data_IF_323356045396
#
_entry.id   IF_323356045396
#
_cell.length_a   1.000
_cell.length_b   1.000
_cell.length_c   1.000
_cell.angle_alpha   90.00
_cell.angle_beta   90.00
_cell.angle_gamma   90.00
#
_symmetry.space_group_name_H-M   'P 1'
#
loop_
_entity.id
_entity.type
_entity.pdbx_description
1 polymer ?
#
# COMPACT_ATOMS: atom_id res chain seq x y z
N UNK A 1 -0.76 13.89 -11.62
CA UNK A 1 -1.30 12.65 -12.15
C UNK A 1 -2.24 11.37 -11.31
N UNK A 2 -2.60 11.11 -12.25
CA UNK A 2 -3.87 9.56 -11.66
C UNK A 2 -2.94 8.59 -10.48
N UNK A 3 -1.77 8.51 -10.75
CA UNK A 3 -1.07 7.68 -9.82
C UNK A 3 -1.30 8.54 -8.58
N UNK A 4 -0.78 9.37 -8.58
CA UNK A 4 -0.97 10.31 -7.12
C UNK A 4 -2.26 10.69 -6.68
N UNK A 5 -3.19 10.53 -7.33
CA UNK A 5 -4.60 10.51 -6.82
C UNK A 5 -5.04 9.30 -6.04
N UNK A 6 -4.63 8.30 -6.95
CA UNK A 6 -5.44 7.36 -6.46
C UNK A 6 -4.47 6.32 -4.97
N UNK A 7 -2.69 7.24 -4.86
CA UNK A 7 -2.29 6.75 -3.71
C UNK A 7 -2.34 7.42 -2.84
N UNK A 8 -2.57 9.48 -3.25
CA UNK A 8 -2.87 9.99 -2.00
C UNK A 8 -4.65 10.56 -1.74
N UNK A 9 -5.31 10.18 -2.72
CA UNK A 9 -6.74 10.57 -2.13
C UNK A 9 -7.23 9.86 -1.51
N UNK A 10 -7.33 8.34 -1.09
CA UNK A 10 -7.90 7.67 -0.04
C UNK A 10 -7.06 8.65 1.25
N UNK A 11 -6.09 8.37 1.64
CA UNK A 11 -5.04 9.18 2.37
C UNK A 11 -5.44 10.26 3.40
N UNK A 12 -5.87 11.57 2.28
CA UNK A 12 -6.52 13.05 1.95
C UNK A 12 -8.05 12.84 2.59
N UNK A 13 -8.31 11.92 1.82
CA UNK A 13 -9.61 11.75 2.40
C UNK A 13 -10.17 11.44 3.65
N UNK A 14 -9.34 10.63 4.78
CA UNK A 14 -9.40 10.31 5.82
C UNK A 14 -9.39 11.55 6.87
N UNK A 15 -8.20 12.73 6.38
CA UNK A 15 -8.22 13.96 7.29
C UNK A 15 -9.36 14.94 6.83
N UNK A 16 -10.23 14.70 6.10
CA UNK A 16 -11.93 15.28 5.91
C UNK A 16 -12.67 14.71 6.41
N UNK A 17 -12.77 13.22 6.68
CA UNK A 17 -13.68 12.95 7.05
C UNK A 17 -14.43 13.27 8.26
N UNK A 18 -15.82 13.57 8.50
CA UNK A 18 -16.82 13.95 9.63
C UNK A 18 -16.05 12.64 10.86
N UNK A 19 -15.88 12.92 11.84
CA UNK A 19 -15.71 12.03 12.86
C UNK A 19 -16.50 10.74 13.62
N UNK A 20 -17.67 11.22 13.30
CA UNK A 20 -18.73 9.75 13.06
C UNK A 20 -18.17 9.28 11.65
N UNK A 21 -17.59 9.21 10.84
CA UNK A 21 -17.13 8.72 9.89
C UNK A 21 -15.96 7.00 9.70
N UNK A 22 -15.04 8.25 10.76
CA UNK A 22 -13.88 7.97 11.22
C UNK A 22 -13.75 6.12 11.86
N UNK A 23 -14.50 5.83 12.46
CA UNK A 23 -14.90 4.25 13.23
C UNK A 23 -15.08 3.49 11.46
N UNK A 24 -15.51 4.37 10.76
CA UNK A 24 -15.72 3.47 9.68
C UNK A 24 -14.56 3.05 8.96
N UNK A 25 -13.48 4.22 8.88
CA UNK A 25 -12.25 4.11 8.17
C UNK A 25 -11.41 2.77 8.42
N UNK A 26 -11.42 2.41 9.85
CA UNK A 26 -11.01 1.32 10.50
C UNK A 26 -11.07 -0.12 9.31
N UNK A 27 -12.17 -0.60 9.38
CA UNK A 27 -12.57 -1.45 8.45
C UNK A 27 -12.14 -1.17 6.92
N UNK A 28 -12.01 0.03 6.74
CA UNK A 28 -11.56 0.06 4.72
C UNK A 28 -10.24 -0.21 4.88
N UNK A 29 -9.25 0.62 6.11
CA UNK A 29 -8.06 0.00 6.34
C UNK A 29 -7.43 -0.98 6.05
N UNK A 30 -8.39 -2.16 7.19
CA UNK A 30 -7.72 -3.45 7.09
C UNK A 30 -8.18 -3.90 6.10
N UNK A 31 -9.42 -3.27 4.56
CA UNK A 31 -9.69 -4.14 3.63
C UNK A 31 -8.02 -3.86 2.90
N UNK A 32 -7.48 -2.46 3.05
CA UNK A 32 -6.83 -2.09 1.92
C UNK A 32 -5.52 -3.05 2.54
N UNK A 33 -5.27 -3.25 3.58
CA UNK A 33 -4.00 -3.50 3.86
C UNK A 33 -3.71 -4.86 3.64
N UNK A 34 -5.04 -6.25 3.44
CA UNK A 34 -5.09 -7.33 3.06
C UNK A 34 -5.13 -7.41 1.78
N UNK A 35 -5.41 -6.25 1.14
CA UNK A 35 -5.08 -6.33 -0.46
C UNK A 35 -3.60 -5.94 -0.94
N UNK A 36 -3.10 -4.99 0.41
CA UNK A 36 -1.71 -4.57 -0.35
C UNK A 36 -0.83 -6.03 -0.17
N UNK A 37 -1.27 -6.71 0.69
CA UNK A 37 -0.38 -7.91 1.47
C UNK A 37 -0.48 -9.12 0.33
N UNK A 38 -1.51 -9.05 -0.48
CA UNK A 38 -1.44 -9.84 -2.05
C UNK A 38 -0.77 -9.17 -2.63
N UNK A 39 -1.37 -7.84 -3.10
CA UNK A 39 -0.17 -7.80 -3.85
C UNK A 39 1.37 -8.07 -3.90
N UNK A 40 1.73 -7.63 -2.39
CA UNK A 40 2.82 -7.54 -2.24
C UNK A 40 3.13 -9.47 -2.56
N UNK A 41 2.53 -10.18 -2.02
CA UNK A 41 3.68 -11.65 -2.51
C UNK A 41 3.13 -12.05 -3.95
N UNK A 42 2.25 -11.34 -4.55
CA UNK A 42 2.33 -11.78 -6.19
C UNK A 42 3.52 -11.02 -6.90
N UNK A 43 3.97 -9.55 -6.41
CA UNK A 43 5.19 -9.04 -6.92
C UNK A 43 6.22 -9.78 -6.26
N UNK A 44 6.98 -10.46 -5.64
CA UNK A 44 7.67 -11.15 -4.69
C UNK A 44 7.70 -12.39 -5.70
N UNK A 45 6.23 -13.35 -5.91
CA UNK A 45 6.46 -14.28 -6.73
C UNK A 45 7.24 -13.84 -8.57
N UNK A 46 6.45 -12.89 -9.05
CA UNK A 46 7.01 -12.02 -10.06
C UNK A 46 8.77 -11.96 -10.27
N UNK A 47 8.56 -11.43 -8.84
CA UNK A 47 10.34 -11.06 -8.97
C UNK A 47 11.46 -12.55 -8.98
N UNK A 48 10.59 -13.19 -7.98
CA UNK A 48 11.48 -14.38 -8.33
C UNK A 48 11.39 -15.00 -9.78
N UNK A 49 10.70 -15.17 -10.62
CA UNK A 49 10.83 -15.30 -11.93
C UNK A 49 11.85 -14.45 -12.94
N UNK A 50 11.39 -13.24 -12.40
CA UNK A 50 12.61 -12.51 -13.08
C UNK A 50 14.41 -12.73 -12.93
N UNK A 51 14.42 -12.47 -11.96
CA UNK A 51 15.35 -13.27 -11.04
C UNK A 51 16.38 -14.65 -12.01
N UNK A 52 15.65 -15.26 -12.92
CA UNK A 52 15.93 -16.30 -13.06
C UNK A 52 16.24 -15.99 -14.65
N UNK A 53 15.54 -15.00 -15.26
CA UNK A 53 15.91 -14.76 -16.14
C UNK A 53 17.15 -14.27 -16.51
N UNK A 54 18.06 -14.65 -17.69
CA UNK A 54 19.34 -13.96 -17.96
C UNK A 54 19.57 -12.39 -18.93
N UNK A 55 18.16 -12.56 -19.71
CA UNK A 55 18.11 -11.21 -20.30
C UNK A 55 18.11 -9.72 -20.28
N UNK A 56 18.50 -9.03 -20.80
CA UNK A 56 18.65 -7.64 -20.17
C UNK A 56 17.48 -7.37 -19.82
N UNK A 57 16.07 -7.89 -20.86
CA UNK A 57 15.01 -7.04 -20.15
C UNK A 57 14.58 -7.32 -19.10
N UNK A 58 15.15 -8.38 -18.86
CA UNK A 58 14.69 -9.11 -17.24
C UNK A 58 15.19 -8.42 -16.43
N UNK A 59 16.55 -7.83 -16.19
CA UNK A 59 17.22 -6.99 -15.49
C UNK A 59 16.72 -5.85 -14.94
N UNK A 60 15.55 -5.10 -16.29
CA UNK A 60 14.94 -4.35 -16.15
C UNK A 60 13.78 -4.34 -15.62
N UNK A 61 13.30 -5.45 -15.52
CA UNK A 61 11.80 -5.75 -15.05
C UNK A 61 12.62 -5.85 -13.59
N UNK A 62 13.46 -6.83 -13.12
CA UNK A 62 13.71 -6.81 -12.02
C UNK A 62 13.78 -5.71 -11.05
N UNK A 63 14.14 -4.48 -11.50
CA UNK A 63 14.60 -3.12 -10.78
C UNK A 63 13.11 -2.53 -10.72
N UNK A 64 11.99 -2.57 -11.69
CA UNK A 64 10.82 -1.90 -11.30
C UNK A 64 9.79 -2.89 -10.53
N UNK A 65 10.29 -4.31 -10.29
CA UNK A 65 9.84 -5.23 -9.56
C UNK A 65 9.90 -4.70 -8.14
N UNK A 66 11.17 -4.69 -7.68
CA UNK A 66 11.84 -4.01 -6.62
C UNK A 66 11.37 -2.83 -6.07
N UNK A 67 11.03 -1.97 -6.89
CA UNK A 67 10.94 -0.58 -6.76
C UNK A 67 9.39 -0.88 -5.92
N UNK A 68 8.33 -1.60 -6.99
CA UNK A 68 6.99 -1.62 -6.53
C UNK A 68 6.68 -2.45 -4.98
N UNK A 69 7.87 -3.37 -4.69
CA UNK A 69 7.82 -4.17 -3.92
C UNK A 69 8.21 -2.91 -2.21
N UNK A 70 8.74 -2.05 -3.04
CA UNK A 70 9.50 -1.35 -1.94
C UNK A 70 8.28 -0.18 -1.51
N UNK A 71 7.69 0.65 -2.34
CA UNK A 71 6.49 1.01 -2.08
C UNK A 71 5.59 0.36 -1.69
N UNK A 72 4.84 -0.67 -1.79
CA UNK A 72 4.19 -1.65 -1.05
C UNK A 72 4.37 -1.58 0.35
N UNK A 73 5.64 -2.25 0.59
CA UNK A 73 5.99 -2.11 2.07
C UNK A 73 6.00 -1.16 2.90
N UNK A 74 6.27 -0.27 1.99
CA UNK A 74 6.15 1.81 3.01
C UNK A 74 4.52 1.50 2.83
N UNK A 75 3.62 1.44 1.99
CA UNK A 75 2.55 1.70 2.22
C UNK A 75 2.56 0.83 3.51
N UNK A 76 1.86 -0.72 3.63
CA UNK A 76 1.81 -1.43 4.55
C UNK A 76 2.37 -0.54 5.82
N UNK A 77 3.29 -0.85 6.08
CA UNK A 77 3.66 0.01 7.38
C UNK A 77 2.96 0.93 7.67
N UNK A 78 2.97 2.25 6.89
CA UNK A 78 2.49 3.32 7.00
C UNK A 78 0.77 2.83 7.13
N UNK A 79 -0.12 2.14 6.73
CA UNK A 79 -1.33 1.87 6.74
C UNK A 79 -1.88 0.90 8.35
N UNK A 80 -0.58 0.04 8.43
CA UNK A 80 -0.26 -0.54 10.33
C UNK A 80 -0.64 0.55 11.13
N UNK A 81 0.40 1.77 10.85
CA UNK A 81 0.63 2.75 11.97
C UNK A 81 -0.65 3.46 11.81
N UNK A 82 -1.36 3.42 10.76
CA UNK A 82 -2.62 4.45 11.15
C UNK A 82 -3.55 3.93 11.78
N UNK A 83 -3.77 1.96 11.68
CA UNK A 83 -4.43 1.41 12.11
C UNK A 83 -4.10 1.15 13.81
N UNK A 84 -3.34 1.27 14.38
CA UNK A 84 -2.26 1.60 15.84
C UNK A 84 -2.51 2.83 16.31
N UNK A 85 -2.55 4.16 15.62
CA UNK A 85 -2.63 5.08 16.01
C UNK A 85 -3.77 5.81 17.12
N UNK A 86 -3.42 6.09 18.33
CA UNK A 86 -4.12 6.10 19.09
C UNK A 86 -5.53 8.15 18.65
N UNK A 87 -4.89 8.22 17.94
CA UNK A 87 -5.42 9.77 17.89
C UNK A 87 -6.51 8.81 16.46
N UNK A 88 -6.35 7.87 15.82
CA UNK A 88 -8.06 7.18 15.12
C UNK A 88 -9.05 7.26 16.01
N UNK A 89 -8.96 6.79 17.28
CA UNK A 89 -9.98 6.80 18.30
C UNK A 89 -9.92 7.84 19.17
N UNK A 90 -9.57 8.97 19.49
CA UNK A 90 -9.59 9.84 19.75
C UNK A 90 -9.54 11.38 19.31
N UNK A 91 -10.13 10.67 18.09
CA UNK A 91 -10.97 11.88 17.25
C UNK A 91 -12.27 12.10 17.40
N UNK A 92 -12.69 12.51 18.77
CA UNK A 92 -13.77 12.50 18.66
C UNK A 92 -14.34 13.90 19.54
#
# INVERSE_FOLDING_TARGET
>A
TVSARLLLGPILSLFFLPQVKLGLARPLLRRRLQGMEKILSWLQGRLEKAKQGKEKRSRYLRLILEHQIELTEADIRFTEKLLRAPALSSLR
#
